data_IF_642856801172
#
_entry.id   IF_642856801172
#
_cell.length_a   1.000
_cell.length_b   1.000
_cell.length_c   1.000
_cell.angle_alpha   90.00
_cell.angle_beta   90.00
_cell.angle_gamma   90.00
#
_symmetry.space_group_name_H-M   'P 1'
#
loop_
_entity.id
_entity.type
_entity.pdbx_description
1 polymer ?
#
# COMPACT_ATOMS: atom_id res chain seq x y z
N UNK A 1 9.85 -17.29 -10.13
CA UNK A 1 9.42 -16.03 -10.46
C UNK A 1 10.35 -15.10 -9.75
N UNK A 2 11.07 -14.04 -9.94
CA UNK A 2 11.98 -12.91 -9.39
C UNK A 2 10.72 -12.07 -9.20
N UNK A 3 11.34 -11.52 -7.31
CA UNK A 3 10.25 -10.59 -7.10
C UNK A 3 10.37 -9.30 -7.91
N UNK A 4 11.11 -8.66 -8.36
CA UNK A 4 11.04 -7.30 -9.34
C UNK A 4 10.37 -7.73 -10.61
N UNK A 5 9.41 -8.62 -10.84
CA UNK A 5 8.46 -9.11 -11.72
C UNK A 5 7.10 -8.71 -10.98
N UNK A 6 6.97 -9.12 -10.22
CA UNK A 6 5.50 -8.65 -9.29
C UNK A 6 5.64 -7.18 -8.61
N UNK A 7 6.54 -6.79 -8.79
CA UNK A 7 6.53 -5.44 -8.37
C UNK A 7 5.83 -4.27 -9.33
N UNK A 8 4.84 -3.78 -8.17
CA UNK A 8 3.89 -2.93 -8.43
C UNK A 8 3.86 -1.25 -7.86
N UNK A 9 4.03 0.03 -8.69
CA UNK A 9 4.48 1.11 -8.22
C UNK A 9 2.88 2.06 -8.27
N UNK A 10 2.18 2.35 -7.26
CA UNK A 10 1.00 3.12 -7.56
C UNK A 10 1.15 4.45 -6.74
N UNK A 11 0.80 5.34 -6.78
CA UNK A 11 0.63 6.80 -6.22
C UNK A 11 -0.47 7.77 -6.02
N UNK A 12 -1.13 8.28 -4.73
CA UNK A 12 -1.97 9.06 -4.36
C UNK A 12 -2.17 10.10 -3.83
N UNK A 13 -2.26 11.52 -4.36
CA UNK A 13 -2.42 12.86 -3.83
C UNK A 13 -3.41 12.52 -2.55
N UNK A 14 -2.85 12.94 -1.33
CA UNK A 14 -3.44 13.33 0.04
C UNK A 14 -4.37 14.75 -0.03
N UNK A 15 -5.36 14.54 -0.37
CA UNK A 15 -6.38 15.98 -0.39
C UNK A 15 -7.56 15.84 0.39
N UNK A 16 -8.22 17.08 0.91
CA UNK A 16 -8.51 17.54 1.81
C UNK A 16 -9.83 16.49 2.70
N UNK A 17 -10.30 15.50 1.87
CA UNK A 17 -11.01 14.80 1.89
C UNK A 17 -10.83 13.41 2.64
N UNK A 18 -9.26 13.17 2.23
CA UNK A 18 -8.50 12.16 3.45
C UNK A 18 -8.19 12.22 4.49
N UNK A 19 -8.18 13.53 5.18
CA UNK A 19 -7.66 13.78 6.53
C UNK A 19 -8.47 14.28 7.32
N UNK A 20 -8.44 14.12 8.45
CA UNK A 20 -8.94 14.54 9.69
C UNK A 20 -8.60 15.84 10.55
N UNK A 21 -9.35 16.73 10.95
CA UNK A 21 -9.55 18.23 11.32
C UNK A 21 -7.88 18.30 11.24
N UNK A 22 -6.97 17.32 12.20
CA UNK A 22 -5.99 17.97 12.71
C UNK A 22 -4.42 18.13 11.48
N UNK A 23 -5.21 17.99 10.21
CA UNK A 23 -4.46 17.89 8.84
C UNK A 23 -3.69 16.62 8.67
N UNK A 24 -3.98 15.30 9.18
CA UNK A 24 -3.37 14.00 9.46
C UNK A 24 -4.46 12.81 8.60
N UNK A 25 -3.75 12.10 7.56
CA UNK A 25 -4.41 10.98 6.50
C UNK A 25 -5.37 10.41 7.88
N UNK A 26 -6.69 10.22 7.51
CA UNK A 26 -7.00 8.75 8.29
C UNK A 26 -6.43 7.31 7.99
N UNK A 27 -6.16 6.70 9.00
CA UNK A 27 -5.88 5.34 8.59
C UNK A 27 -6.56 4.31 7.84
N UNK A 28 -7.72 4.51 7.81
CA UNK A 28 -8.84 4.19 7.09
C UNK A 28 -8.40 4.25 5.79
N UNK A 29 -8.08 5.21 4.86
CA UNK A 29 -7.66 5.49 3.77
C UNK A 29 -6.41 4.97 3.19
N UNK A 30 -5.63 5.06 4.59
CA UNK A 30 -4.47 4.07 3.87
C UNK A 30 -4.58 2.42 4.01
N UNK A 31 -5.07 2.37 4.87
CA UNK A 31 -5.90 0.77 4.54
C UNK A 31 -6.45 0.39 3.76
N UNK A 32 -7.21 1.02 3.27
CA UNK A 32 -7.73 1.38 1.68
C UNK A 32 -6.87 0.83 0.77
N UNK A 33 -5.66 2.01 0.33
CA UNK A 33 -4.91 2.23 0.00
C UNK A 33 -4.02 0.94 -0.51
N UNK A 34 -3.73 0.59 0.49
CA UNK A 34 -2.69 -0.54 0.62
C UNK A 34 -3.17 -2.17 0.41
N UNK A 35 -4.57 -2.27 0.29
CA UNK A 35 -4.95 -3.37 0.08
C UNK A 35 -5.39 -3.01 -1.49
N UNK A 36 -5.90 -1.93 -2.08
CA UNK A 36 -5.60 -1.51 -3.82
C UNK A 36 -4.77 -2.21 -3.98
N UNK A 37 -3.39 -1.72 -4.21
CA UNK A 37 -2.52 -1.73 -3.88
C UNK A 37 -1.64 -3.60 -4.17
N UNK A 38 -2.06 -4.06 -2.98
CA UNK A 38 -1.85 -5.09 -2.92
C UNK A 38 -3.00 -6.49 -4.07
N UNK A 39 -3.96 -5.76 -3.89
CA UNK A 39 -4.67 -6.93 -4.93
C UNK A 39 -4.32 -6.64 -6.17
N UNK A 40 -4.11 -5.77 -6.67
CA UNK A 40 -3.52 -5.43 -8.02
C UNK A 40 -2.34 -6.44 -8.23
N UNK A 41 -1.66 -5.98 -7.38
CA UNK A 41 0.02 -6.64 -7.39
C UNK A 41 -0.33 -7.98 -6.94
N UNK A 42 -1.47 -8.76 -6.71
CA UNK A 42 -2.07 -10.29 -6.54
C UNK A 42 -2.39 -10.36 -7.79
N UNK A 43 -3.20 -9.86 -8.09
CA UNK A 43 -4.11 -9.94 -9.98
C UNK A 43 -3.05 -10.28 -11.02
N UNK A 44 -2.28 -9.26 -11.27
CA UNK A 44 -1.03 -9.16 -11.98
C UNK A 44 -0.11 -10.77 -11.97
N UNK A 45 -0.14 -10.84 -10.45
CA UNK A 45 0.66 -12.17 -11.01
C UNK A 45 0.11 -13.86 -11.34
N UNK A 46 -1.12 -13.34 -10.99
CA UNK A 46 -1.97 -14.84 -10.81
C UNK A 46 -2.97 -14.88 -12.44
N UNK A 47 -3.20 -13.93 -13.01
CA UNK A 47 -3.72 -13.02 -13.71
C UNK A 47 -5.23 -13.65 -14.00
N UNK A 48 -5.71 -13.54 -12.69
CA UNK A 48 -7.30 -14.13 -12.05
C UNK A 48 -7.76 -12.99 -11.30
N UNK A 49 -9.09 -13.05 -11.44
CA UNK A 49 -9.58 -12.35 -10.00
C UNK A 49 -9.24 -12.94 -8.31
N UNK A 50 -8.69 -12.14 -7.52
CA UNK A 50 -8.71 -12.39 -5.69
C UNK A 50 -9.61 -11.33 -5.41
N UNK A 51 -9.49 -12.03 -3.87
CA UNK A 51 -10.26 -11.60 -2.88
C UNK A 51 -9.24 -11.26 -1.76
N UNK A 52 -9.75 -10.20 -0.59
CA UNK A 52 -8.95 -9.86 0.18
C UNK A 52 -8.90 -11.15 1.28
N UNK A 53 -8.33 -11.91 1.65
CA UNK A 53 -8.41 -12.49 2.56
C UNK A 53 -8.30 -12.66 4.03
N UNK A 54 -7.26 -11.52 4.02
CA UNK A 54 -6.61 -11.82 5.44
C UNK A 54 -5.98 -10.47 5.19
N UNK A 55 -5.79 -8.99 6.31
CA UNK A 55 -4.65 -8.58 6.46
C UNK A 55 -3.99 -8.48 7.49
N UNK A 56 -2.74 -8.49 7.65
CA UNK A 56 -2.04 -8.43 9.06
C UNK A 56 -1.44 -7.40 9.79
N UNK A 57 -0.84 -7.17 10.62
CA UNK A 57 -0.71 -5.99 11.52
C UNK A 57 -0.18 -5.26 10.78
N UNK A 58 -0.20 -3.87 10.38
CA UNK A 58 -0.27 -2.88 10.06
C UNK A 58 0.41 -1.43 10.82
N UNK A 59 1.67 -1.00 10.43
CA UNK A 59 2.32 -0.21 10.97
C UNK A 59 2.16 0.91 10.41
N UNK A 60 1.79 1.99 11.32
CA UNK A 60 1.96 3.48 11.17
C UNK A 60 3.33 4.02 11.74
N UNK A 61 4.21 4.10 11.00
CA UNK A 61 5.44 4.57 11.20
C UNK A 61 5.66 6.07 10.89
N UNK A 62 5.00 6.85 10.09
CA UNK A 62 5.22 8.20 9.81
C UNK A 62 4.15 8.70 9.46
N UNK A 63 3.16 10.15 10.03
CA UNK A 63 2.91 10.86 9.77
C UNK A 63 2.18 10.95 8.36
N UNK A 64 1.37 11.13 7.68
CA UNK A 64 1.09 11.48 6.41
C UNK A 64 -0.15 12.64 6.38
N UNK A 65 0.17 13.97 5.67
CA UNK A 65 0.18 15.06 5.91
C UNK A 65 -1.20 15.38 4.49
N UNK A 66 -1.70 16.40 4.28
CA UNK A 66 -2.27 16.94 3.04
C UNK A 66 -1.19 17.71 2.30
N UNK A 67 -1.83 17.24 1.40
CA UNK A 67 -0.59 17.86 0.12
C UNK A 67 0.20 16.91 -0.32
N UNK A 68 0.47 15.99 0.28
CA UNK A 68 1.57 14.83 0.45
C UNK A 68 1.52 13.95 -0.42
N UNK A 69 2.08 12.93 -1.17
CA UNK A 69 2.76 12.34 -1.96
C UNK A 69 2.74 10.98 -1.36
N UNK A 70 1.56 10.03 -1.51
CA UNK A 70 2.29 8.69 -0.97
C UNK A 70 2.53 7.87 -2.10
N UNK A 71 2.97 6.66 -2.26
CA UNK A 71 4.31 5.82 -3.14
C UNK A 71 4.06 4.54 -2.40
N UNK A 72 3.02 3.84 -3.16
CA UNK A 72 2.83 2.44 -2.42
C UNK A 72 3.75 1.44 -3.58
N UNK A 73 4.58 0.65 -2.61
CA UNK A 73 5.30 -0.68 -3.84
C UNK A 73 5.08 -1.75 -3.02
N UNK A 74 4.24 -2.68 -4.01
CA UNK A 74 3.54 -3.30 -3.56
C UNK A 74 4.49 -5.03 -4.45
N UNK A 75 4.69 -6.29 -3.63
CA UNK A 75 4.97 -7.43 -4.31
C UNK A 75 4.96 -8.74 -3.86
N UNK A 76 4.58 -10.09 -4.79
CA UNK A 76 4.17 -11.25 -4.02
C UNK A 76 5.46 -11.55 -3.28
N UNK A 77 5.28 -11.98 -2.03
CA UNK A 77 6.30 -12.60 -0.77
C UNK A 77 6.13 -14.42 -0.71
N UNK A 78 4.94 -14.80 -0.95
CA UNK A 78 4.73 -16.29 -0.86
C UNK A 78 3.30 -16.38 -1.61
N UNK A 79 3.71 -17.99 -2.01
CA UNK A 79 2.06 -18.50 -2.76
C UNK A 79 2.00 -19.80 -2.22
N UNK A 80 0.63 -19.78 -2.03
CA UNK A 80 0.10 -21.16 -1.60
C UNK A 80 -0.64 -22.17 -2.48
N UNK A 81 -1.46 -23.18 -2.20
CA UNK A 81 -2.77 -23.65 -3.60
C UNK A 81 -3.56 -22.86 -3.75
N UNK A 82 -4.23 -21.73 -2.98
CA UNK A 82 -5.48 -21.06 -3.17
C UNK A 82 -5.01 -19.55 -2.95
N UNK A 83 -3.72 -19.05 -2.32
CA UNK A 83 -3.57 -17.96 -1.57
C UNK A 83 -2.21 -17.19 -2.38
N UNK A 84 -2.15 -16.13 -2.29
CA UNK A 84 -0.90 -15.48 -2.39
C UNK A 84 -1.17 -14.26 -1.23
N UNK A 85 0.74 -14.64 -0.68
CA UNK A 85 0.99 -13.18 -0.02
C UNK A 85 1.76 -12.08 -0.24
N UNK A 86 1.08 -10.86 -0.37
CA UNK A 86 1.51 -9.41 -0.52
C UNK A 86 2.29 -8.76 0.20
N UNK A 87 3.52 -7.82 -0.18
CA UNK A 87 3.71 -7.13 1.03
C UNK A 87 3.63 -5.99 0.29
N UNK A 88 3.27 -5.08 1.19
CA UNK A 88 3.19 -3.48 0.56
C UNK A 88 3.69 -2.60 1.53
N UNK A 89 4.93 -1.78 0.55
CA UNK A 89 5.19 -0.79 1.89
C UNK A 89 4.60 0.99 0.78
N UNK A 90 4.37 1.69 2.07
CA UNK A 90 3.59 2.63 1.60
C UNK A 90 5.01 3.66 2.12
N UNK A 91 5.37 5.00 1.03
CA UNK A 91 6.11 6.12 1.24
C UNK A 91 5.62 7.38 1.09
N UNK A 92 6.12 8.60 1.97
CA UNK A 92 5.31 9.73 2.01
C UNK A 92 6.40 10.62 1.47
N UNK A 93 6.32 11.04 0.44
CA UNK A 93 6.82 12.10 -0.27
C UNK A 93 6.53 13.90 -0.31
N UNK A 94 7.93 14.44 0.71
CA UNK A 94 7.82 15.40 1.08
C UNK A 94 8.75 15.85 0.92
N UNK A 95 9.17 17.58 0.37
CA UNK A 95 10.02 18.39 0.36
C UNK A 95 11.76 17.40 -0.47
N UNK A 96 11.18 17.13 -0.99
CA UNK A 96 12.52 15.94 -1.84
C UNK A 96 12.65 14.81 -1.49
N UNK A 97 12.66 14.93 0.02
CA UNK A 97 12.37 13.42 1.00
C UNK A 97 11.59 12.36 0.52
N UNK A 98 12.13 11.56 1.01
CA UNK A 98 11.18 9.92 0.44
C UNK A 98 11.21 9.15 1.91
N UNK A 99 10.19 8.76 2.73
CA UNK A 99 9.98 8.37 3.92
C UNK A 99 8.69 7.07 4.23
N UNK A 100 9.53 5.65 4.69
CA UNK A 100 8.24 5.05 4.98
C UNK A 100 7.07 5.30 6.13
N UNK A 101 6.09 5.55 5.40
CA UNK A 101 5.13 5.81 6.07
C UNK A 101 4.08 4.85 6.72
N UNK A 102 4.13 3.44 5.94
CA UNK A 102 3.38 2.30 6.44
C UNK A 102 3.83 1.37 5.98
N UNK A 103 4.06 -0.43 6.77
CA UNK A 103 4.20 -1.60 5.86
C UNK A 103 3.13 -2.30 6.20
N UNK A 104 2.43 -3.02 5.71
CA UNK A 104 1.15 -3.73 5.39
C UNK A 104 1.57 -5.05 4.59
N UNK A 105 0.80 -5.92 5.31
CA UNK A 105 0.83 -7.58 4.36
C UNK A 105 -0.61 -8.41 4.15
#
# INVERSE_FOLDING_TARGET
MPVSRTLLESRRLVSQRHVNPLGTLYGGFMLEWVVDAGTVAAMNFVESDVVLGFLDKMHFVAPVRLGDVLVFRGWVVGVRRSSVSVLVESYVKRDGEVRLATVGR
#
